data_IF_153158718886
#
_entry.id   IF_153158718886
#
_cell.length_a   1.000
_cell.length_b   1.000
_cell.length_c   1.000
_cell.angle_alpha   90.00
_cell.angle_beta   90.00
_cell.angle_gamma   90.00
#
_symmetry.space_group_name_H-M   'P 1'
#
loop_
_entity.id
_entity.type
_entity.pdbx_description
1 polymer ?
#
# COMPACT_ATOMS: atom_id res chain seq x y z
N UNK A 1 1.01 -57.80 69.74
CA UNK A 1 2.59 -57.32 68.96
C UNK A 1 2.78 -57.39 67.88
N UNK A 2 3.05 -58.01 67.08
CA UNK A 2 2.88 -58.11 65.46
C UNK A 2 1.64 -57.58 64.71
N UNK A 3 0.74 -58.78 65.42
CA UNK A 3 -0.51 -58.09 64.49
C UNK A 3 -0.46 -56.24 64.44
N UNK A 4 -0.41 -55.69 65.49
CA UNK A 4 -0.82 -54.31 65.90
C UNK A 4 -0.13 -53.88 64.52
N UNK A 5 1.74 -54.16 64.37
CA UNK A 5 2.74 -53.24 64.10
C UNK A 5 2.01 -53.49 62.19
N UNK A 6 1.75 -54.52 61.80
CA UNK A 6 0.97 -54.94 60.64
C UNK A 6 -0.15 -54.08 60.07
N UNK A 7 -0.84 -53.68 61.33
CA UNK A 7 -2.27 -52.65 61.24
C UNK A 7 -1.96 -51.02 61.44
N UNK A 8 -0.51 -50.97 61.98
CA UNK A 8 -0.01 -49.69 61.94
C UNK A 8 0.45 -49.27 60.29
N UNK A 9 1.29 -50.00 60.34
CA UNK A 9 1.98 -49.37 59.10
C UNK A 9 1.11 -49.78 57.52
N UNK A 10 0.06 -51.24 57.26
CA UNK A 10 -0.34 -50.87 56.21
C UNK A 10 -1.63 -51.14 56.22
N UNK A 11 -2.13 -50.65 57.19
CA UNK A 11 -3.75 -50.45 57.08
C UNK A 11 -4.32 -51.91 56.76
N UNK A 12 -4.12 -53.23 57.31
CA UNK A 12 -4.19 -54.29 57.15
C UNK A 12 -4.67 -55.45 58.18
N UNK A 13 -4.99 -56.50 58.25
CA UNK A 13 -5.40 -57.54 58.81
C UNK A 13 -4.45 -58.33 58.63
N UNK A 14 -3.51 -59.44 59.52
CA UNK A 14 -2.44 -60.55 59.58
C UNK A 14 -2.95 -61.59 58.24
N UNK A 15 -4.58 -61.90 58.30
CA UNK A 15 -4.87 -62.65 57.48
C UNK A 15 -4.74 -62.03 55.52
N UNK A 16 -5.12 -61.11 55.57
CA UNK A 16 -4.88 -60.04 54.56
C UNK A 16 -3.72 -59.96 53.78
N UNK A 17 -3.14 -59.84 54.63
CA UNK A 17 -0.98 -59.69 54.44
C UNK A 17 -0.58 -60.77 53.95
N UNK A 18 -1.27 -62.13 54.55
CA UNK A 18 -0.82 -63.18 54.07
C UNK A 18 -1.30 -63.36 52.63
N UNK A 19 -2.35 -62.80 52.48
CA UNK A 19 -3.18 -63.78 51.09
C UNK A 19 -2.16 -62.12 49.85
N UNK A 20 -1.80 -61.35 50.61
CA UNK A 20 -1.11 -60.25 49.38
C UNK A 20 0.07 -61.17 49.29
N UNK A 21 1.03 -61.42 50.22
CA UNK A 21 2.11 -61.98 50.26
C UNK A 21 2.50 -63.26 49.52
N UNK A 22 1.23 -63.63 49.06
CA UNK A 22 1.70 -65.17 48.84
C UNK A 22 2.30 -66.13 49.43
N UNK A 23 1.91 -65.91 50.72
CA UNK A 23 3.01 -66.96 51.87
C UNK A 23 2.41 -68.19 52.05
N UNK A 24 3.65 -69.40 51.40
CA UNK A 24 3.12 -71.06 51.28
C UNK A 24 3.50 -71.28 53.00
N UNK A 25 2.63 -71.80 53.41
CA UNK A 25 2.80 -72.92 54.89
C UNK A 25 4.11 -73.36 55.15
N UNK A 26 4.87 -72.96 55.88
CA UNK A 26 6.37 -74.00 55.92
C UNK A 26 7.29 -73.17 55.23
N UNK A 27 7.17 -72.20 53.96
CA UNK A 27 8.16 -71.44 53.57
C UNK A 27 8.52 -70.25 54.58
N UNK A 28 10.20 -70.53 55.58
CA UNK A 28 10.20 -69.56 55.87
C UNK A 28 11.60 -68.58 55.25
N UNK A 29 11.57 -67.95 53.94
CA UNK A 29 12.23 -66.84 53.30
C UNK A 29 13.47 -66.75 54.29
N UNK A 30 14.25 -66.72 53.69
CA UNK A 30 15.65 -66.08 54.60
C UNK A 30 15.65 -64.62 55.26
N UNK A 31 15.29 -64.49 56.24
CA UNK A 31 15.47 -63.08 57.00
C UNK A 31 16.11 -61.99 56.61
N UNK A 32 17.58 -62.16 55.97
CA UNK A 32 18.80 -61.49 55.94
C UNK A 32 18.15 -61.02 54.10
N UNK A 33 18.22 -61.85 53.34
CA UNK A 33 17.80 -61.69 51.94
C UNK A 33 16.07 -60.61 51.81
N UNK A 34 15.02 -61.25 53.06
CA UNK A 34 13.94 -59.87 52.82
C UNK A 34 14.18 -59.09 53.25
N UNK A 35 14.90 -58.61 54.58
CA UNK A 35 15.78 -57.31 55.08
C UNK A 35 16.53 -56.62 53.67
N UNK A 36 16.85 -56.93 53.07
CA UNK A 36 18.11 -56.68 52.03
C UNK A 36 16.87 -55.95 50.95
N UNK A 37 16.16 -56.64 50.89
CA UNK A 37 15.22 -56.50 49.83
C UNK A 37 14.10 -55.43 50.15
N UNK A 38 13.75 -55.21 51.59
CA UNK A 38 13.21 -53.97 51.79
C UNK A 38 13.20 -53.19 51.64
N UNK A 39 15.01 -53.02 52.50
CA UNK A 39 16.06 -51.62 52.53
C UNK A 39 16.08 -51.08 50.97
N UNK A 40 16.46 -52.34 49.90
CA UNK A 40 16.56 -51.76 48.58
C UNK A 40 15.02 -51.51 48.09
N UNK A 41 13.92 -51.37 48.42
CA UNK A 41 12.80 -50.95 48.16
C UNK A 41 12.20 -49.77 48.14
N UNK A 42 12.38 -49.72 49.75
CA UNK A 42 12.39 -48.61 50.72
C UNK A 42 12.85 -47.26 49.98
N UNK A 43 14.42 -47.66 49.82
CA UNK A 43 15.64 -46.27 49.17
C UNK A 43 15.06 -46.17 48.19
N UNK A 44 14.44 -47.18 47.25
CA UNK A 44 13.75 -46.82 45.92
C UNK A 44 12.85 -46.13 45.56
N UNK A 45 11.81 -46.51 46.99
CA UNK A 45 10.56 -44.97 46.96
C UNK A 45 10.94 -44.29 47.23
N UNK A 46 11.83 -43.88 48.45
CA UNK A 46 11.80 -42.07 49.38
C UNK A 46 13.30 -41.95 47.53
N UNK A 47 13.78 -42.52 46.87
CA UNK A 47 14.25 -41.75 45.88
C UNK A 47 13.65 -40.94 45.10
N UNK A 48 12.20 -41.33 44.56
CA UNK A 48 10.97 -41.14 43.92
C UNK A 48 10.65 -39.76 44.52
N UNK A 49 11.09 -39.16 45.16
CA UNK A 49 10.39 -37.67 46.40
C UNK A 49 9.05 -37.81 46.86
N UNK A 50 8.75 -37.07 46.94
CA UNK A 50 7.17 -36.66 47.35
C UNK A 50 6.21 -36.49 46.47
N UNK A 51 5.43 -37.61 46.42
CA UNK A 51 4.26 -37.31 45.32
C UNK A 51 3.00 -36.37 45.30
N UNK A 52 3.09 -35.60 44.61
CA UNK A 52 2.47 -34.55 44.15
C UNK A 52 1.08 -34.52 43.73
N UNK A 53 0.62 -34.34 45.06
CA UNK A 53 -0.80 -34.03 45.15
C UNK A 53 -1.75 -33.08 44.57
N UNK A 54 -1.48 -32.35 43.86
CA UNK A 54 -1.79 -31.15 43.11
C UNK A 54 -1.79 -31.40 41.72
N UNK A 55 -0.53 -32.53 41.19
CA UNK A 55 -0.19 -32.65 39.95
C UNK A 55 -1.54 -33.04 39.02
N UNK A 56 -2.37 -33.17 39.21
CA UNK A 56 -3.91 -33.34 38.30
C UNK A 56 -4.37 -32.59 38.29
N UNK A 57 -4.60 -31.62 39.71
CA UNK A 57 -5.29 -30.14 39.18
C UNK A 57 -4.16 -29.40 38.13
N UNK A 58 -3.02 -29.06 37.90
CA UNK A 58 -2.15 -28.54 37.46
C UNK A 58 -2.38 -29.19 36.25
N UNK A 59 -2.21 -30.20 35.70
CA UNK A 59 -2.37 -30.53 34.46
C UNK A 59 -3.85 -30.33 34.20
N UNK A 60 -4.79 -30.46 34.36
CA UNK A 60 -6.13 -29.82 34.30
C UNK A 60 -5.97 -28.34 33.72
N UNK A 61 -5.61 -28.01 34.92
CA UNK A 61 -5.19 -25.85 34.39
C UNK A 61 -4.27 -26.02 32.80
N UNK A 62 -3.22 -26.48 33.07
CA UNK A 62 -2.50 -26.28 31.84
C UNK A 62 -2.97 -27.06 30.39
N UNK A 63 -3.91 -27.67 30.89
CA UNK A 63 -4.44 -28.61 29.32
C UNK A 63 -5.74 -27.24 29.14
N UNK A 64 -6.63 -26.82 29.69
CA UNK A 64 -7.40 -25.40 29.62
C UNK A 64 -6.74 -24.48 28.95
N UNK A 65 -5.47 -23.97 29.21
CA UNK A 65 -4.82 -22.96 28.90
C UNK A 65 -4.36 -23.16 27.68
N UNK A 66 -3.62 -24.58 27.10
CA UNK A 66 -3.14 -25.05 26.09
C UNK A 66 -4.45 -24.83 25.13
N UNK A 67 -5.36 -25.65 25.72
CA UNK A 67 -6.81 -25.92 24.61
C UNK A 67 -7.22 -24.33 23.96
N UNK A 68 -7.05 -23.58 25.21
CA UNK A 68 -7.41 -21.89 24.64
C UNK A 68 -6.89 -21.30 23.97
N UNK A 69 -5.23 -21.35 24.44
CA UNK A 69 -4.30 -20.60 23.07
C UNK A 69 -4.17 -21.45 21.93
N UNK A 70 -4.43 -22.70 21.88
CA UNK A 70 -4.45 -23.26 20.47
C UNK A 70 -5.84 -22.49 19.47
N UNK A 71 -6.85 -22.38 20.01
CA UNK A 71 -8.05 -22.08 19.80
C UNK A 71 -7.69 -20.57 18.93
N UNK A 72 -7.41 -20.02 20.12
CA UNK A 72 -6.84 -18.03 19.64
C UNK A 72 -5.65 -18.21 18.44
N UNK A 73 -5.08 -19.45 18.46
CA UNK A 73 -3.71 -19.23 16.93
C UNK A 73 -4.49 -19.79 16.18
N UNK A 74 -5.48 -20.76 15.68
CA UNK A 74 -6.29 -21.30 14.71
C UNK A 74 -7.10 -20.32 14.64
N UNK A 75 -7.70 -19.34 15.22
CA UNK A 75 -8.79 -17.87 15.11
C UNK A 75 -7.89 -17.16 14.58
N UNK A 76 -6.67 -16.82 14.63
CA UNK A 76 -5.54 -15.60 14.06
C UNK A 76 -4.73 -16.17 12.66
N UNK A 77 -4.66 -17.41 12.66
CA UNK A 77 -4.42 -18.22 10.99
C UNK A 77 -5.45 -18.24 10.50
N UNK A 78 -6.77 -18.37 10.55
CA UNK A 78 -7.68 -18.36 9.39
C UNK A 78 -8.18 -16.48 9.48
N UNK A 79 -7.90 -15.82 10.04
CA UNK A 79 -7.79 -14.76 9.69
C UNK A 79 -6.70 -14.00 9.26
N UNK A 80 -5.77 -14.05 9.29
CA UNK A 80 -4.22 -14.41 8.43
C UNK A 80 -4.59 -14.38 7.15
N UNK A 81 -5.40 -16.04 6.88
CA UNK A 81 -5.89 -15.96 5.65
C UNK A 81 -6.88 -15.44 4.82
N UNK A 82 -8.10 -14.86 5.77
CA UNK A 82 -8.94 -14.21 5.45
C UNK A 82 -8.19 -12.95 4.26
N UNK A 83 -7.45 -12.35 5.45
CA UNK A 83 -7.15 -10.53 4.91
C UNK A 83 -6.19 -10.82 4.14
N UNK A 84 -5.42 -11.97 3.89
CA UNK A 84 -4.67 -12.10 2.87
C UNK A 84 -5.21 -12.78 1.47
N UNK A 85 -6.27 -12.98 1.30
CA UNK A 85 -7.44 -13.31 0.51
C UNK A 85 -7.93 -11.99 0.17
N UNK A 86 -8.56 -11.04 0.95
CA UNK A 86 -8.78 -9.67 0.83
C UNK A 86 -8.10 -8.68 0.12
N UNK A 87 -6.94 -8.92 0.52
CA UNK A 87 -5.52 -8.83 -0.12
C UNK A 87 -5.13 -8.59 -1.72
N UNK A 88 -5.09 -10.63 -1.93
CA UNK A 88 -5.29 -10.91 -3.53
C UNK A 88 -6.49 -9.58 -4.75
N UNK A 89 -7.61 -10.23 -3.96
CA UNK A 89 -8.94 -9.98 -4.30
C UNK A 89 -8.67 -8.31 -5.24
N UNK A 90 -8.31 -7.30 -3.75
CA UNK A 90 -7.74 -5.78 -4.12
C UNK A 90 -6.69 -5.98 -5.19
N UNK A 91 -5.90 -6.80 -4.79
CA UNK A 91 -4.54 -6.68 -6.12
C UNK A 91 -4.85 -6.56 -7.69
N UNK A 92 -5.58 -7.81 -7.73
CA UNK A 92 -6.34 -8.27 -8.71
C UNK A 92 -7.01 -6.72 -8.98
N UNK A 93 -7.95 -6.25 -8.80
CA UNK A 93 -8.91 -5.26 -9.48
C UNK A 93 -8.01 -3.74 -9.48
N UNK A 94 -7.31 -3.97 -8.68
CA UNK A 94 -6.41 -2.54 -8.66
C UNK A 94 -5.72 -2.96 -10.02
N UNK A 95 -4.99 -4.01 -10.19
CA UNK A 95 -3.72 -4.50 -11.82
C UNK A 95 -5.02 -3.51 -12.88
N UNK A 96 -6.16 -4.64 -12.94
CA UNK A 96 -7.37 -4.31 -13.99
C UNK A 96 -7.54 -2.72 -14.23
N UNK A 97 -7.75 -2.00 -13.21
CA UNK A 97 -7.92 -0.29 -12.58
C UNK A 97 -6.87 0.28 -13.59
N UNK A 98 -5.90 -0.48 -13.45
CA UNK A 98 -4.61 0.60 -13.17
C UNK A 98 -4.26 0.20 -14.51
N UNK A 99 -4.19 -0.89 -15.41
CA UNK A 99 -3.93 -1.22 -16.58
C UNK A 99 -4.80 -0.17 -17.54
N UNK A 100 -6.47 -0.12 -17.66
CA UNK A 100 -7.44 0.65 -18.12
C UNK A 100 -6.84 1.78 -18.12
N UNK A 101 -6.68 2.16 -17.25
CA UNK A 101 -6.22 3.78 -16.70
C UNK A 101 -4.87 4.13 -17.73
N UNK A 102 -4.10 3.00 -17.10
CA UNK A 102 -2.16 3.62 -18.71
C UNK A 102 -2.92 3.52 -19.64
N UNK A 103 -3.74 2.41 -20.15
CA UNK A 103 -4.01 2.67 -21.55
C UNK A 103 -5.06 4.05 -22.05
N UNK A 104 -5.39 4.71 -21.50
CA UNK A 104 -6.49 5.57 -21.93
C UNK A 104 -5.78 7.19 -21.78
N UNK A 105 -4.79 6.92 -20.36
CA UNK A 105 -3.38 7.55 -20.48
C UNK A 105 -2.79 7.63 -21.48
N UNK A 106 -2.35 6.89 -21.73
CA UNK A 106 -1.50 6.54 -23.12
C UNK A 106 -1.61 7.10 -24.37
N UNK A 107 -2.98 6.81 -24.75
CA UNK A 107 -3.54 7.47 -26.09
C UNK A 107 -3.74 8.74 -25.91
N UNK A 108 -4.20 8.85 -24.50
CA UNK A 108 -4.57 10.52 -25.25
C UNK A 108 -2.95 11.26 -24.87
N UNK A 109 -2.14 11.15 -24.45
CA UNK A 109 -0.98 11.75 -24.16
C UNK A 109 -0.42 11.44 -25.67
N UNK A 110 -0.06 10.70 -26.58
CA UNK A 110 -0.14 10.08 -27.72
C UNK A 110 -0.63 11.54 -28.86
N UNK A 111 -1.93 11.48 -28.82
CA UNK A 111 -2.95 12.07 -29.59
C UNK A 111 -2.64 13.74 -29.23
N UNK A 112 -2.18 13.86 -27.68
CA UNK A 112 -1.78 15.45 -27.80
C UNK A 112 -0.42 15.79 -27.65
N UNK A 113 0.75 14.50 -27.73
CA UNK A 113 1.75 14.89 -28.01
C UNK A 113 1.85 15.43 -29.71
N UNK A 114 1.25 14.40 -30.41
CA UNK A 114 1.24 14.73 -32.00
C UNK A 114 0.28 16.02 -32.61
N UNK A 115 -0.67 16.67 -31.63
CA UNK A 115 -1.21 17.93 -31.79
C UNK A 115 -0.03 18.68 -31.61
N UNK A 116 0.43 18.66 -30.13
CA UNK A 116 1.48 19.97 -29.50
C UNK A 116 3.20 20.12 -30.45
N UNK A 117 3.43 18.98 -31.06
CA UNK A 117 4.34 18.91 -32.40
C UNK A 117 4.22 19.19 -33.74
N UNK A 118 3.23 19.13 -34.27
CA UNK A 118 2.53 19.14 -35.26
C UNK A 118 3.11 17.71 -35.81
N UNK A 119 3.39 16.22 -35.14
CA UNK A 119 4.02 15.19 -35.68
C UNK A 119 4.70 14.20 -34.44
N UNK A 120 5.82 13.60 -34.82
CA UNK A 120 6.73 12.45 -34.20
C UNK A 120 5.81 11.49 -33.41
N UNK A 121 6.05 10.76 -32.25
CA UNK A 121 5.04 10.15 -31.54
C UNK A 121 6.16 9.53 -30.33
N UNK A 122 5.18 9.57 -29.36
CA UNK A 122 5.52 9.36 -27.88
C UNK A 122 4.60 8.20 -27.36
N UNK A 123 4.67 7.67 -26.01
CA UNK A 123 4.11 6.50 -25.29
C UNK A 123 4.50 6.41 -24.12
N UNK A 124 4.03 5.76 -23.28
CA UNK A 124 4.43 5.32 -21.60
C UNK A 124 4.49 3.86 -22.35
N UNK A 125 5.97 3.81 -21.44
CA UNK A 125 6.21 2.19 -21.09
C UNK A 125 6.87 2.09 -19.75
N UNK A 126 6.18 0.35 -19.49
CA UNK A 126 5.99 0.10 -17.87
C UNK A 126 7.32 -0.67 -18.13
N UNK A 127 8.54 -0.33 -16.96
CA UNK A 127 9.60 -1.21 -16.91
C UNK A 127 9.98 -1.72 -15.89
N UNK A 128 10.77 -2.13 -15.08
CA UNK A 128 11.32 -2.96 -14.00
C UNK A 128 10.73 -3.98 -13.45
N UNK A 129 9.28 -4.18 -13.79
CA UNK A 129 8.80 -5.26 -13.04
C UNK A 129 7.58 -6.06 -14.67
N UNK A 130 7.08 -6.96 -14.02
CA UNK A 130 6.16 -7.44 -15.52
C UNK A 130 4.52 -7.42 -14.52
N UNK A 131 4.83 -6.82 -13.06
CA UNK A 131 3.73 -6.65 -12.29
C UNK A 131 3.23 -5.29 -12.51
N UNK A 132 2.12 -5.01 -13.33
CA UNK A 132 1.94 -3.11 -13.27
C UNK A 132 1.70 -2.58 -11.86
N UNK A 133 1.45 -2.89 -10.94
CA UNK A 133 1.62 -2.73 -9.55
C UNK A 133 3.19 -2.01 -9.13
N UNK A 134 4.39 -3.08 -9.45
CA UNK A 134 5.49 -2.70 -9.16
C UNK A 134 6.61 -2.21 -10.28
N UNK A 135 5.47 -1.65 -11.38
CA UNK A 135 6.87 -1.43 -12.55
C UNK A 135 7.07 -0.05 -12.50
N UNK A 136 7.51 0.59 -12.89
CA UNK A 136 8.38 1.79 -12.99
C UNK A 136 7.51 2.70 -14.22
N UNK A 137 7.24 3.74 -14.46
CA UNK A 137 7.23 4.49 -15.64
C UNK A 137 7.96 5.25 -16.50
N UNK A 138 8.06 4.92 -17.80
CA UNK A 138 9.45 5.50 -18.30
C UNK A 138 8.08 6.37 -19.60
N UNK A 139 8.63 7.52 -19.66
CA UNK A 139 8.49 8.48 -20.93
C UNK A 139 9.13 7.89 -21.87
N UNK A 140 8.05 7.71 -22.92
CA UNK A 140 9.51 7.50 -24.66
C UNK A 140 8.48 8.48 -25.72
N UNK A 141 9.57 9.04 -25.99
CA UNK A 141 9.02 10.32 -26.82
C UNK A 141 10.26 10.43 -28.02
N UNK A 142 9.98 10.60 -29.34
CA UNK A 142 10.34 11.16 -30.69
C UNK A 142 9.78 12.73 -31.22
N UNK A 143 10.18 13.56 -30.93
CA UNK A 143 9.85 14.85 -31.59
C UNK A 143 10.18 14.57 -32.80
N UNK A 144 9.33 15.39 -34.13
CA UNK A 144 9.30 14.96 -35.20
C UNK A 144 10.88 15.53 -36.22
N UNK A 145 11.80 15.10 -36.73
CA UNK A 145 13.18 14.47 -36.95
C UNK A 145 14.25 13.43 -36.51
N UNK A 146 13.91 13.29 -35.06
CA UNK A 146 14.83 12.67 -33.67
C UNK A 146 14.06 10.99 -33.43
N UNK A 147 15.13 10.69 -32.79
CA UNK A 147 14.81 8.56 -32.74
C UNK A 147 14.17 9.23 -31.07
N UNK A 148 13.43 8.23 -30.95
CA UNK A 148 13.09 7.34 -29.41
C UNK A 148 14.09 7.71 -28.24
N UNK A 149 13.72 8.70 -27.39
CA UNK A 149 14.65 8.66 -26.23
C UNK A 149 14.13 8.92 -25.06
N UNK A 150 14.13 8.75 -23.84
CA UNK A 150 13.72 9.05 -22.85
C UNK A 150 13.42 10.22 -21.97
N UNK A 151 12.40 10.58 -21.91
CA UNK A 151 12.13 12.26 -21.43
C UNK A 151 13.50 13.28 -21.07
N UNK A 152 14.50 12.15 -19.83
CA UNK A 152 15.39 12.81 -19.21
C UNK A 152 16.68 13.54 -20.46
N UNK A 153 16.50 13.03 -22.00
CA UNK A 153 17.75 13.43 -23.17
C UNK A 153 17.10 14.20 -23.72
N UNK A 154 15.60 14.99 -23.31
CA UNK A 154 15.40 15.70 -24.36
C UNK A 154 15.95 17.56 -23.87
N UNK A 155 15.74 18.06 -25.33
CA UNK A 155 15.78 19.43 -24.40
C UNK A 155 14.81 20.35 -23.67
N UNK A 156 15.34 21.44 -23.08
CA UNK A 156 14.41 21.84 -21.81
C UNK A 156 13.23 22.08 -22.75
N UNK A 157 13.02 22.68 -23.54
CA UNK A 157 11.49 23.58 -24.48
C UNK A 157 10.76 21.87 -24.29
N UNK A 158 11.81 20.74 -25.17
CA UNK A 158 10.53 19.73 -25.44
C UNK A 158 10.31 19.15 -24.10
N UNK A 159 11.63 18.81 -23.23
CA UNK A 159 10.99 18.56 -21.77
C UNK A 159 9.95 19.09 -21.61
N UNK A 160 9.83 20.23 -21.06
CA UNK A 160 8.65 20.83 -20.84
C UNK A 160 7.28 20.38 -21.35
N UNK A 161 7.18 20.87 -22.84
CA UNK A 161 6.22 20.69 -23.62
C UNK A 161 5.68 18.97 -23.59
N UNK A 162 6.20 17.61 -23.37
CA UNK A 162 5.96 16.43 -23.44
C UNK A 162 5.45 16.66 -22.42
N UNK A 163 6.16 17.08 -21.08
CA UNK A 163 5.87 16.56 -19.64
C UNK A 163 3.99 17.41 -19.52
N UNK A 164 4.25 18.45 -20.31
CA UNK A 164 2.82 19.34 -19.98
C UNK A 164 1.89 18.61 -20.62
N UNK A 165 1.88 17.73 -22.33
CA UNK A 165 1.23 16.71 -23.16
C UNK A 165 0.83 15.97 -21.90
N UNK A 166 1.64 15.11 -21.21
CA UNK A 166 1.34 13.99 -20.15
C UNK A 166 0.20 14.73 -19.02
N UNK A 167 0.80 15.62 -18.38
CA UNK A 167 -0.54 16.41 -17.19
C UNK A 167 -1.66 16.36 -17.78
N UNK A 168 -1.84 17.18 -19.15
CA UNK A 168 -3.31 16.94 -19.99
C UNK A 168 -3.60 15.76 -20.16
N UNK A 169 -2.83 15.25 -20.26
CA UNK A 169 -3.59 13.26 -21.15
C UNK A 169 -4.15 12.90 -19.70
N UNK A 170 -3.52 13.21 -18.34
CA UNK A 170 -4.23 12.30 -16.90
C UNK A 170 -5.38 13.36 -16.90
N UNK A 171 -5.32 14.59 -17.23
CA UNK A 171 -6.67 15.73 -17.25
C UNK A 171 -7.24 15.56 -17.66
N UNK A 172 -7.54 15.30 -19.21
CA UNK A 172 -8.44 14.18 -19.56
C UNK A 172 -9.55 13.32 -19.18
N UNK A 173 -9.02 12.15 -18.37
CA UNK A 173 -9.80 11.05 -18.03
C UNK A 173 -10.38 11.21 -17.15
N UNK A 174 -10.21 12.83 -15.83
CA UNK A 174 -11.08 12.94 -14.99
C UNK A 174 -11.18 14.33 -15.09
N UNK A 175 -12.06 15.28 -15.78
CA UNK A 175 -11.70 16.29 -16.10
C UNK A 175 -12.02 17.42 -15.03
N UNK A 176 -11.58 18.34 -14.36
CA UNK A 176 -11.54 18.98 -12.97
C UNK A 176 -12.53 19.91 -13.71
N UNK A 177 -13.49 21.11 -12.56
CA UNK A 177 -14.31 21.86 -13.47
C UNK A 177 -13.25 23.69 -13.58
N UNK A 178 -12.10 23.55 -12.84
CA UNK A 178 -11.05 24.43 -12.78
C UNK A 178 -10.04 23.72 -12.62
N UNK A 179 -8.90 24.30 -13.76
CA UNK A 179 -7.49 23.73 -13.39
C UNK A 179 -6.72 25.30 -13.65
N UNK A 180 -5.66 25.41 -12.56
CA UNK A 180 -4.96 26.23 -12.66
C UNK A 180 -3.02 26.13 -12.57
N UNK A 181 -2.50 26.83 -13.64
CA UNK A 181 -1.40 26.61 -14.56
C UNK A 181 -0.52 27.83 -13.41
N UNK A 182 0.72 27.70 -13.72
CA UNK A 182 1.36 28.77 -12.91
C UNK A 182 2.76 28.74 -13.79
N UNK A 183 3.08 29.73 -14.27
CA UNK A 183 4.12 29.64 -15.27
C UNK A 183 4.52 29.07 -15.73
N UNK A 184 3.95 27.96 -16.49
CA UNK A 184 4.10 26.83 -17.47
C UNK A 184 4.56 26.79 -18.48
N UNK A 185 4.59 28.08 -19.22
CA UNK A 185 5.45 28.79 -20.45
C UNK A 185 6.58 29.00 -20.33
N UNK A 186 7.01 29.37 -18.94
CA UNK A 186 8.26 30.40 -18.68
C UNK A 186 9.89 29.25 -19.69
N UNK A 187 9.33 28.26 -20.03
CA UNK A 187 10.93 27.32 -20.63
C UNK A 187 10.43 27.17 -22.20
N UNK A 188 9.16 27.60 -22.74
CA UNK A 188 8.70 27.55 -24.39
C UNK A 188 9.09 28.46 -25.21
N UNK A 189 9.37 28.83 -26.00
CA UNK A 189 9.44 29.56 -27.14
C UNK A 189 8.23 29.74 -27.47
N UNK A 190 8.34 30.93 -28.25
CA UNK A 190 6.96 31.78 -28.91
C UNK A 190 6.11 30.76 -29.91
N UNK A 191 6.69 29.72 -30.97
CA UNK A 191 5.83 28.63 -31.46
C UNK A 191 5.48 27.76 -30.53
N UNK A 192 5.65 27.36 -29.76
CA UNK A 192 5.50 25.92 -28.49
C UNK A 192 4.76 26.88 -28.03
N UNK A 193 4.28 28.24 -27.44
CA UNK A 193 3.86 28.76 -26.47
C UNK A 193 2.05 28.93 -27.34
N UNK A 194 2.55 29.37 -28.69
CA UNK A 194 1.24 29.65 -29.43
C UNK A 194 0.38 27.98 -29.18
N UNK A 195 1.16 26.59 -29.64
CA UNK A 195 0.74 25.60 -29.71
C UNK A 195 -0.10 25.44 -28.52
N UNK A 196 0.46 25.69 -27.36
CA UNK A 196 0.23 25.65 -25.90
C UNK A 196 -1.31 26.26 -25.24
N UNK A 197 -1.33 27.57 -25.96
CA UNK A 197 -2.75 27.99 -25.73
C UNK A 197 -3.72 27.88 -26.85
N UNK A 198 -3.51 27.03 -28.04
CA UNK A 198 -4.50 26.47 -28.63
C UNK A 198 -5.11 25.10 -28.19
N UNK A 199 -3.89 24.18 -27.78
CA UNK A 199 -4.80 23.04 -27.17
C UNK A 199 -5.34 23.51 -25.68
N UNK A 200 -4.75 24.46 -24.71
CA UNK A 200 -5.94 24.69 -23.53
C UNK A 200 -7.21 25.92 -23.88
N UNK A 201 -7.06 25.96 -25.10
CA UNK A 201 -8.72 26.42 -25.89
C UNK A 201 -9.16 25.46 -26.26
N UNK A 202 -8.76 24.48 -26.71
CA UNK A 202 -9.37 22.92 -27.17
C UNK A 202 -9.69 22.41 -26.49
N UNK A 203 -9.51 22.08 -24.81
CA UNK A 203 -9.46 21.24 -24.16
C UNK A 203 -10.56 22.02 -23.08
N UNK A 204 -10.54 23.51 -22.70
CA UNK A 204 -11.83 24.36 -22.08
C UNK A 204 -12.76 24.39 -23.48
N UNK A 205 -12.94 24.02 -24.22
CA UNK A 205 -14.19 23.62 -25.08
C UNK A 205 -14.70 22.64 -25.28
N UNK A 206 -13.92 21.76 -25.10
CA UNK A 206 -14.74 20.06 -25.11
C UNK A 206 -15.15 19.87 -23.66
N UNK A 207 -14.13 20.27 -22.95
CA UNK A 207 -14.62 20.09 -21.56
C UNK A 207 -15.06 20.87 -20.65
N UNK A 208 -15.74 21.98 -20.81
CA UNK A 208 -16.00 23.18 -19.85
C UNK A 208 -15.15 23.42 -18.48
N UNK A 209 -13.77 22.97 -18.66
CA UNK A 209 -13.17 23.26 -17.74
C UNK A 209 -12.51 24.69 -17.62
N UNK A 210 -12.62 25.18 -16.48
CA UNK A 210 -12.06 26.89 -16.28
C UNK A 210 -10.48 27.09 -16.21
N UNK A 211 -10.12 27.63 -17.55
CA UNK A 211 -9.06 27.55 -17.05
C UNK A 211 -8.23 29.00 -16.58
N UNK A 212 -6.83 28.90 -15.02
CA UNK A 212 -6.65 30.11 -14.59
C UNK A 212 -5.54 30.00 -14.98
N UNK A 213 -4.93 31.15 -15.74
CA UNK A 213 -2.87 30.92 -16.02
C UNK A 213 -2.23 31.94 -15.66
N UNK A 214 -1.58 31.82 -14.53
CA UNK A 214 -0.60 32.88 -14.24
C UNK A 214 0.75 32.61 -14.74
N UNK A 215 0.93 33.99 -15.76
CA UNK A 215 2.37 34.62 -16.66
C UNK A 215 2.81 35.24 -16.85
N UNK A 216 3.73 35.87 -17.19
CA UNK A 216 3.83 37.00 -17.86
C UNK A 216 4.69 37.06 -19.26
N UNK A 217 4.25 36.00 -19.94
CA UNK A 217 4.58 35.65 -21.45
C UNK A 217 3.53 36.42 -22.08
N UNK A 218 4.09 37.86 -22.94
CA UNK A 218 3.02 38.33 -23.82
C UNK A 218 1.97 37.70 -24.28
N UNK A 219 2.29 36.67 -25.46
CA UNK A 219 1.81 35.73 -26.64
C UNK A 219 0.70 34.80 -25.75
N UNK A 220 1.01 34.27 -24.39
CA UNK A 220 -0.17 33.75 -23.92
C UNK A 220 -1.56 34.71 -23.19
N UNK A 221 -0.84 36.06 -22.57
CA UNK A 221 -1.71 36.96 -22.33
C UNK A 221 -2.78 37.44 -23.00
N UNK A 222 -2.22 37.66 -24.69
CA UNK A 222 -2.69 38.01 -25.70
C UNK A 222 -4.03 37.08 -26.19
N UNK A 223 -3.95 35.39 -25.93
CA UNK A 223 -4.65 35.03 -26.15
C UNK A 223 -5.75 34.37 -25.01
N UNK A 224 -5.90 35.39 -23.97
CA UNK A 224 -6.95 34.59 -22.72
C UNK A 224 -7.80 35.68 -22.83
N UNK A 225 -9.33 35.40 -22.51
CA UNK A 225 -10.65 35.91 -22.55
C UNK A 225 -10.57 36.96 -21.65
N UNK A 226 -10.24 36.93 -20.12
CA UNK A 226 -9.73 38.01 -19.60
C UNK A 226 -8.48 38.23 -18.64
N UNK A 227 -7.95 39.21 -18.67
CA UNK A 227 -6.69 39.70 -17.39
C UNK A 227 -6.73 40.23 -16.17
N UNK A 228 -6.51 39.66 -15.50
CA UNK A 228 -5.79 40.10 -13.90
C UNK A 228 -4.49 40.47 -13.70
N UNK A 229 -4.39 41.79 -13.48
CA UNK A 229 -3.10 42.48 -12.95
C UNK A 229 -2.92 42.59 -11.45
N UNK A 230 -1.80 42.26 -11.03
CA UNK A 230 -2.03 42.27 -9.73
C UNK A 230 -0.66 43.79 -9.43
N UNK A 231 -1.13 44.81 -8.80
CA UNK A 231 -0.37 45.71 -8.75
C UNK A 231 0.28 46.40 -7.26
N UNK A 232 1.14 46.86 -7.09
CA UNK A 232 1.20 47.21 -5.44
C UNK A 232 1.30 48.65 -5.44
N UNK A 233 0.09 49.44 -5.47
CA UNK A 233 0.22 50.94 -5.12
C UNK A 233 0.32 51.50 -3.81
N UNK A 234 0.49 50.61 -3.03
CA UNK A 234 1.16 50.65 -1.22
C UNK A 234 2.11 49.71 -1.08
N UNK A 235 3.11 49.89 -0.95
CA UNK A 235 4.75 49.11 -0.32
C UNK A 235 3.84 48.20 0.75
N UNK A 236 3.70 46.91 -0.21
CA UNK A 236 2.95 45.58 1.06
C UNK A 236 1.59 45.25 0.88
N UNK A 237 0.92 45.89 0.10
CA UNK A 237 -0.54 45.79 -0.05
C UNK A 237 -0.76 45.47 -1.95
N UNK A 238 -1.07 44.56 -1.89
CA UNK A 238 -1.54 44.08 -3.56
C UNK A 238 -2.83 44.40 -3.25
N UNK A 239 -3.18 44.93 -4.74
CA UNK A 239 -4.30 45.27 -5.48
C UNK A 239 -4.61 44.59 -6.73
N UNK A 240 -5.44 44.29 -6.99
CA UNK A 240 -6.10 43.01 -8.40
C UNK A 240 -6.92 44.39 -9.43
N UNK A 241 -6.42 44.37 -10.29
CA UNK A 241 -7.14 45.36 -11.28
C UNK A 241 -7.52 44.17 -12.75
N UNK A 242 -8.28 44.33 -13.42
CA UNK A 242 -8.72 43.41 -14.25
C UNK A 242 -9.03 43.83 -15.53
N UNK A 243 -8.91 43.94 -16.71
CA UNK A 243 -8.97 44.37 -18.01
C UNK A 243 -9.65 43.13 -19.01
N UNK A 244 -11.07 43.22 -19.55
CA UNK A 244 -11.33 42.39 -20.54
C UNK A 244 -10.86 42.68 -21.95
N UNK A 245 -10.15 41.70 -22.37
CA UNK A 245 -10.13 41.73 -23.87
C UNK A 245 -10.82 41.94 -24.88
N UNK A 246 -11.99 41.21 -24.95
CA UNK A 246 -12.96 40.77 -25.49
C UNK A 246 -13.23 41.92 -25.79
N UNK A 247 -13.46 42.47 -25.18
CA UNK A 247 -14.20 44.02 -24.67
C UNK A 247 -13.75 45.06 -25.20
N UNK A 248 -11.72 45.11 -25.45
CA UNK A 248 -11.08 46.29 -25.82
C UNK A 248 -11.10 46.03 -26.93
N UNK A 249 -10.66 44.86 -27.84
CA UNK A 249 -10.71 44.34 -28.96
C UNK A 249 -12.56 44.62 -30.27
N UNK A 250 -13.83 44.93 -29.40
CA UNK A 250 -14.79 45.26 -29.76
C UNK A 250 -14.66 46.94 -29.43
N UNK A 251 -14.06 47.18 -28.51
CA UNK A 251 -13.78 49.05 -28.90
C UNK A 251 -12.99 49.79 -29.99
N UNK A 252 -11.92 48.81 -30.13
CA UNK A 252 -10.87 49.47 -31.34
C UNK A 252 -11.76 49.04 -32.79
N UNK A 253 -12.28 48.01 -32.98
CA UNK A 253 -13.08 48.29 -34.15
C UNK A 253 -14.55 48.94 -34.76
N UNK A 254 -14.74 49.20 -33.23
CA UNK A 254 -15.27 50.92 -33.71
C UNK A 254 -14.58 52.09 -33.32
N UNK A 255 -13.67 51.81 -33.16
CA UNK A 255 -12.95 53.42 -33.22
C UNK A 255 -12.01 53.64 -34.57
N UNK A 256 -11.63 52.57 -35.53
CA UNK A 256 -11.60 53.29 -36.83
C UNK A 256 -12.39 52.99 -37.83
N UNK A 257 -12.75 54.71 -38.03
CA UNK A 257 -13.94 54.16 -39.83
C UNK A 257 -12.28 53.91 -40.64
N UNK A 258 -13.02 53.80 -41.30
CA UNK A 258 -11.95 54.05 -42.76
C UNK A 258 -11.67 55.48 -43.81
#
# INVERSE_FOLDING_TARGET
MVAGRINERLDMTPEQLRDIADFVEGSRPDRDELQSKLDRLSRERDNMGPVNLRAEQEVAELEERMNAMRAESDDLVAAIAKLRGGIAELNKEGRERLVASFNQVDQHFRDLFIKLFGGGRAHLALTESADPLEAGLEIMASPPGKRMQVLSLLSGGEQALTALALIFAVFLINPAPICVLDEVDAPLDDANVDRFCSLVEGIAQTTRTRFLIVTHHRMTMARMDRLYGVTMAERGVSQLVSVDLSAAEAIRDSVVPA
#
